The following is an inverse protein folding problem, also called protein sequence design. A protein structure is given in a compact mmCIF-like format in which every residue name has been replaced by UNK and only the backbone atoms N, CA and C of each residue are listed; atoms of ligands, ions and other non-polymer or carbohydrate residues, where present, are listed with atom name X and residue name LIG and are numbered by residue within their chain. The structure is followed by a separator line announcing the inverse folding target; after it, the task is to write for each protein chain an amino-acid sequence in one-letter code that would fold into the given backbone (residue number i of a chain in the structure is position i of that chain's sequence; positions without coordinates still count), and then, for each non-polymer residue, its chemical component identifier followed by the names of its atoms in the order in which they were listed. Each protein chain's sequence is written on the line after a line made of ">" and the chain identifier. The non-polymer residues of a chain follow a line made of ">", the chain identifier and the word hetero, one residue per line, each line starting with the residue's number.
data_IF_474611749212
#
_entry.id   IF_474611749212
#
_cell.length_a   1.000
_cell.length_b   1.000
_cell.length_c   1.000
_cell.angle_alpha   90.00
_cell.angle_beta   90.00
_cell.angle_gamma   90.00
#
_symmetry.space_group_name_H-M   'P 1'
#
loop_
_entity.id
_entity.type
_entity.pdbx_description
1 polymer ?
#
# COMPACT_ATOMS: atom_id res chain seq x y z
N UNK A 1 -92.40 -48.91 -14.49
CA UNK A 1 -91.99 -47.80 -13.96
C UNK A 1 -91.11 -47.35 -12.72
N UNK A 2 -90.23 -46.86 -13.75
CA UNK A 2 -89.00 -47.02 -12.65
C UNK A 2 -89.09 -45.01 -12.25
N UNK A 3 -89.00 -44.87 -11.27
CA UNK A 3 -88.92 -43.44 -10.87
C UNK A 3 -87.44 -42.41 -11.58
N UNK A 4 -87.81 -41.27 -11.64
CA UNK A 4 -86.46 -40.63 -12.24
C UNK A 4 -85.92 -39.89 -11.18
N UNK A 5 -84.29 -39.75 -11.49
CA UNK A 5 -83.18 -39.57 -10.95
C UNK A 5 -83.37 -37.77 -10.18
N UNK A 6 -84.28 -37.72 -9.46
CA UNK A 6 -84.65 -36.13 -9.48
C UNK A 6 -84.00 -35.81 -7.44
N UNK A 7 -83.22 -36.89 -6.72
CA UNK A 7 -83.13 -36.85 -5.29
C UNK A 7 -81.59 -36.51 -5.11
N UNK A 8 -80.33 -36.48 -5.97
CA UNK A 8 -79.57 -36.51 -5.84
C UNK A 8 -78.75 -35.02 -5.47
N UNK A 9 -79.47 -34.35 -7.17
CA UNK A 9 -79.16 -32.86 -7.27
C UNK A 9 -79.37 -31.77 -5.69
N UNK A 10 -80.51 -32.28 -5.45
CA UNK A 10 -80.97 -31.34 -3.94
C UNK A 10 -80.09 -31.89 -3.36
N UNK A 11 -79.59 -32.82 -2.68
CA UNK A 11 -78.43 -33.05 -1.48
C UNK A 11 -76.99 -31.86 -1.90
N UNK A 12 -76.85 -31.23 -3.01
CA UNK A 12 -75.40 -30.36 -3.51
C UNK A 12 -76.00 -28.98 -3.27
N UNK A 13 -76.89 -28.57 -3.55
CA UNK A 13 -77.41 -27.05 -3.91
C UNK A 13 -76.85 -26.27 -3.23
N UNK A 14 -76.43 -26.42 -1.66
CA UNK A 14 -75.71 -25.59 -0.77
C UNK A 14 -74.28 -25.29 -1.04
N UNK A 15 -73.61 -25.83 -2.51
CA UNK A 15 -72.44 -25.58 -2.91
C UNK A 15 -72.56 -24.47 -4.29
N UNK A 16 -73.58 -24.34 -4.45
CA UNK A 16 -74.33 -23.39 -6.07
C UNK A 16 -73.99 -22.11 -5.02
N UNK A 17 -73.46 -21.18 -3.50
CA UNK A 17 -73.71 -21.10 -2.69
C UNK A 17 -72.28 -20.35 -2.70
N UNK A 18 -71.26 -21.36 -2.51
CA UNK A 18 -69.54 -21.04 -2.87
C UNK A 18 -69.16 -20.61 -3.84
N UNK A 19 -68.16 -19.75 -2.73
CA UNK A 19 -67.60 -18.62 -4.16
C UNK A 19 -66.30 -19.62 -4.84
N UNK A 20 -66.80 -21.13 -4.87
CA UNK A 20 -65.38 -21.76 -5.26
C UNK A 20 -66.11 -22.91 -6.66
N UNK A 21 -65.40 -23.60 -7.54
CA UNK A 21 -65.91 -24.29 -8.77
C UNK A 21 -66.14 -25.62 -8.06
N UNK A 22 -67.27 -26.39 -7.91
CA UNK A 22 -67.55 -27.67 -7.32
C UNK A 22 -68.55 -28.67 -8.15
N UNK A 23 -67.55 -29.73 -8.45
CA UNK A 23 -68.68 -31.21 -8.99
C UNK A 23 -68.05 -32.51 -8.78
N UNK A 24 -68.95 -32.75 -9.03
CA UNK A 24 -68.73 -34.43 -8.15
C UNK A 24 -69.17 -35.53 -9.46
N UNK A 25 -67.82 -36.37 -9.65
CA UNK A 25 -68.09 -37.06 -10.14
C UNK A 25 -68.46 -38.50 -9.45
N UNK A 26 -68.79 -39.75 -10.43
CA UNK A 26 -69.01 -41.35 -10.14
C UNK A 26 -68.01 -41.98 -10.58
N UNK A 27 -67.88 -43.32 -10.03
CA UNK A 27 -66.63 -44.29 -10.49
C UNK A 27 -66.37 -43.98 -11.83
N UNK A 28 -67.61 -43.93 -12.71
CA UNK A 28 -67.39 -43.65 -14.12
C UNK A 28 -66.92 -42.94 -14.69
N UNK A 29 -66.65 -41.84 -13.85
CA UNK A 29 -66.07 -40.40 -14.18
C UNK A 29 -67.36 -39.51 -15.24
N UNK A 30 -68.32 -39.59 -14.66
CA UNK A 30 -69.38 -38.77 -15.21
C UNK A 30 -69.75 -37.81 -14.37
N UNK A 31 -70.21 -36.70 -14.66
CA UNK A 31 -70.74 -35.61 -13.90
C UNK A 31 -71.65 -35.69 -13.50
N UNK A 32 -72.21 -35.30 -11.87
CA UNK A 32 -73.15 -35.81 -11.37
C UNK A 32 -73.47 -34.37 -10.77
N UNK A 33 -72.79 -33.50 -10.07
CA UNK A 33 -72.86 -32.46 -10.04
C UNK A 33 -72.22 -31.69 -10.83
N UNK A 34 -72.63 -29.80 -10.98
CA UNK A 34 -71.99 -29.16 -11.60
C UNK A 34 -72.24 -27.97 -11.10
N UNK A 35 -71.56 -27.01 -10.21
CA UNK A 35 -72.20 -25.86 -9.34
C UNK A 35 -72.50 -24.63 -9.95
N UNK A 36 -73.04 -23.60 -10.24
CA UNK A 36 -73.22 -22.05 -10.22
C UNK A 36 -71.56 -21.39 -10.96
N UNK A 37 -70.46 -21.60 -10.22
CA UNK A 37 -69.87 -21.05 -10.31
C UNK A 37 -68.86 -21.32 -11.53
N UNK A 38 -68.99 -23.05 -11.50
CA UNK A 38 -68.26 -23.76 -12.79
C UNK A 38 -68.67 -22.96 -14.19
N UNK A 39 -70.40 -22.80 -13.76
CA UNK A 39 -71.38 -22.78 -14.97
C UNK A 39 -70.89 -21.13 -15.69
N UNK A 40 -70.40 -20.29 -15.01
CA UNK A 40 -70.09 -19.22 -14.75
C UNK A 40 -68.79 -19.24 -15.48
N UNK A 41 -67.86 -20.08 -14.92
CA UNK A 41 -66.13 -19.87 -15.68
C UNK A 41 -65.96 -20.30 -16.22
N UNK A 42 -67.04 -21.56 -16.99
CA UNK A 42 -66.70 -22.60 -17.63
C UNK A 42 -67.70 -21.79 -19.37
N UNK A 43 -68.78 -21.48 -19.42
CA UNK A 43 -69.66 -21.11 -20.11
C UNK A 43 -70.25 -22.18 -20.24
N UNK A 44 -69.97 -23.58 -19.73
CA UNK A 44 -71.02 -24.96 -19.96
C UNK A 44 -71.90 -24.98 -18.94
N UNK A 45 -73.19 -24.85 -19.36
CA UNK A 45 -74.57 -24.82 -18.50
C UNK A 45 -74.44 -26.64 -17.71
N UNK A 46 -74.79 -26.65 -16.83
CA UNK A 46 -74.99 -27.53 -15.81
C UNK A 46 -75.81 -28.84 -16.52
N UNK A 47 -76.87 -28.33 -17.27
CA UNK A 47 -77.73 -29.51 -17.82
C UNK A 47 -77.09 -30.30 -19.41
N UNK A 48 -75.99 -29.36 -19.60
CA UNK A 48 -75.12 -29.85 -20.50
C UNK A 48 -74.43 -30.86 -20.57
N UNK A 49 -73.68 -30.89 -19.41
CA UNK A 49 -72.59 -31.67 -18.76
C UNK A 49 -72.77 -32.59 -17.78
N UNK A 50 -73.97 -32.60 -16.83
CA UNK A 50 -74.57 -33.43 -16.01
C UNK A 50 -75.02 -34.73 -16.60
N UNK A 51 -74.58 -36.01 -16.48
CA UNK A 51 -74.90 -37.61 -16.72
C UNK A 51 -73.75 -37.33 -17.85
N UNK A 52 -73.00 -36.80 -18.23
CA UNK A 52 -72.27 -36.97 -19.22
C UNK A 52 -70.31 -37.60 -18.74
N UNK A 53 -69.71 -37.93 -19.31
CA UNK A 53 -68.30 -38.01 -19.09
C UNK A 53 -67.43 -36.52 -19.07
N UNK A 54 -66.99 -36.76 -17.69
CA UNK A 54 -66.11 -35.40 -17.66
C UNK A 54 -65.11 -35.33 -18.76
N UNK A 55 -64.43 -36.71 -19.13
CA UNK A 55 -63.15 -36.78 -19.92
C UNK A 55 -63.56 -36.60 -21.58
N UNK A 56 -64.88 -36.53 -22.03
CA UNK A 56 -65.21 -35.93 -23.09
C UNK A 56 -65.20 -34.47 -23.25
N UNK A 57 -65.31 -33.71 -22.29
CA UNK A 57 -65.70 -31.84 -22.19
C UNK A 57 -64.09 -31.68 -21.41
N UNK A 58 -63.24 -32.50 -21.22
CA UNK A 58 -62.15 -31.92 -20.78
C UNK A 58 -61.04 -33.84 -20.92
N UNK A 59 -60.78 -33.53 -22.38
CA UNK A 59 -59.66 -34.83 -22.79
C UNK A 59 -58.59 -34.88 -21.68
N UNK A 60 -57.58 -33.75 -21.48
CA UNK A 60 -56.24 -33.82 -20.41
C UNK A 60 -56.13 -34.77 -19.47
N UNK A 61 -57.37 -34.61 -19.28
CA UNK A 61 -58.01 -35.15 -17.94
C UNK A 61 -57.84 -37.30 -17.76
N UNK A 62 -57.42 -37.62 -19.32
CA UNK A 62 -56.96 -39.03 -19.47
C UNK A 62 -55.50 -39.43 -19.64
N UNK A 63 -54.79 -38.11 -18.98
CA UNK A 63 -53.36 -38.50 -19.02
C UNK A 63 -53.40 -39.02 -18.10
N UNK A 64 -52.58 -39.95 -17.23
CA UNK A 64 -52.01 -40.43 -15.59
C UNK A 64 -52.17 -40.23 -14.50
N UNK A 65 -51.34 -38.81 -15.01
CA UNK A 65 -51.36 -38.21 -13.97
C UNK A 65 -52.52 -37.02 -13.13
N UNK A 66 -53.79 -37.25 -13.70
CA UNK A 66 -54.96 -37.11 -13.48
C UNK A 66 -55.84 -37.96 -12.98
N UNK A 67 -55.78 -38.72 -13.65
CA UNK A 67 -56.66 -40.21 -14.15
C UNK A 67 -56.81 -41.10 -12.86
N UNK A 68 -55.39 -41.33 -12.85
CA UNK A 68 -54.65 -42.50 -11.47
C UNK A 68 -55.48 -41.70 -9.91
N UNK A 69 -55.09 -40.60 -9.69
CA UNK A 69 -55.49 -39.69 -8.96
C UNK A 69 -56.75 -39.57 -8.34
N UNK A 70 -56.83 -39.33 -9.62
CA UNK A 70 -58.91 -39.36 -9.09
C UNK A 70 -59.26 -40.50 -9.44
N UNK A 71 -59.06 -42.17 -9.97
CA UNK A 71 -59.57 -43.29 -9.47
C UNK A 71 -59.10 -43.47 -7.94
N UNK A 72 -58.11 -43.35 -7.32
CA UNK A 72 -57.29 -43.65 -6.34
C UNK A 72 -58.61 -42.93 -5.01
N UNK A 73 -59.27 -41.81 -5.01
CA UNK A 73 -60.33 -41.12 -4.16
C UNK A 73 -61.50 -42.19 -4.27
N UNK A 74 -61.85 -43.21 -5.29
CA UNK A 74 -62.76 -43.94 -4.94
C UNK A 74 -62.54 -45.99 -4.86
N UNK A 75 -61.23 -45.63 -4.26
CA UNK A 75 -60.38 -46.52 -3.68
C UNK A 75 -60.21 -46.49 -2.10
N UNK A 76 -61.14 -45.41 -1.97
CA UNK A 76 -60.39 -45.01 -0.60
C UNK A 76 -59.39 -44.36 0.24
N UNK A 77 -58.32 -43.77 -1.52
CA UNK A 77 -57.30 -43.05 -0.95
C UNK A 77 -57.66 -41.50 -0.46
N UNK A 78 -56.80 -41.01 0.41
CA UNK A 78 -56.68 -39.88 1.26
C UNK A 78 -56.85 -38.68 0.18
N UNK A 79 -57.51 -37.42 0.20
CA UNK A 79 -57.86 -36.56 -0.37
C UNK A 79 -56.92 -36.01 -1.64
N UNK A 80 -56.87 -35.73 -3.03
CA UNK A 80 -56.26 -35.74 -3.51
C UNK A 80 -56.10 -34.36 -3.90
N UNK A 81 -54.97 -33.18 -3.77
CA UNK A 81 -54.42 -32.04 -4.39
C UNK A 81 -53.60 -31.72 -5.87
N UNK A 82 -54.58 -30.84 -6.60
CA UNK A 82 -54.10 -30.82 -7.74
C UNK A 82 -54.03 -29.16 -7.95
N UNK A 83 -52.14 -29.04 -8.16
CA UNK A 83 -51.85 -27.60 -7.91
C UNK A 83 -51.70 -27.17 -9.70
N UNK A 84 -52.20 -25.50 -9.82
CA UNK A 84 -51.63 -25.77 -11.34
C UNK A 84 -50.12 -25.65 -11.72
N UNK A 85 -49.12 -25.48 -10.66
CA UNK A 85 -47.74 -26.02 -11.20
C UNK A 85 -47.69 -27.23 -11.25
N UNK A 86 -48.07 -28.06 -10.89
CA UNK A 86 -47.53 -29.43 -11.64
C UNK A 86 -48.99 -30.38 -12.63
N UNK A 87 -50.07 -29.81 -12.39
CA UNK A 87 -51.32 -29.94 -12.82
C UNK A 87 -51.96 -29.08 -13.95
N UNK A 88 -51.43 -28.05 -14.22
CA UNK A 88 -51.78 -26.73 -14.95
C UNK A 88 -53.15 -26.58 -14.36
N UNK A 89 -54.13 -27.16 -14.75
CA UNK A 89 -55.81 -26.72 -14.34
C UNK A 89 -56.65 -28.12 -14.17
N UNK A 90 -57.37 -28.62 -13.78
CA UNK A 90 -58.27 -29.83 -13.74
C UNK A 90 -59.21 -29.15 -14.79
N UNK A 91 -60.12 -27.89 -14.37
CA UNK A 91 -60.95 -27.07 -15.43
C UNK A 91 -60.40 -25.95 -15.69
N UNK A 92 -59.89 -26.19 -17.36
CA UNK A 92 -59.08 -24.95 -17.82
C UNK A 92 -60.21 -24.04 -17.81
N UNK A 93 -60.11 -23.01 -16.82
CA UNK A 93 -60.85 -21.77 -17.20
C UNK A 93 -60.08 -20.16 -17.66
N UNK A 94 -60.41 -19.88 -18.58
CA UNK A 94 -59.82 -18.24 -19.21
C UNK A 94 -60.27 -17.15 -18.44
N UNK A 95 -59.40 -16.39 -18.29
CA UNK A 95 -59.42 -15.24 -18.12
C UNK A 95 -59.74 -14.17 -19.02
N UNK A 96 -60.71 -12.87 -18.97
CA UNK A 96 -60.60 -12.19 -20.08
C UNK A 96 -59.37 -11.72 -20.93
N UNK A 97 -58.37 -11.76 -20.19
CA UNK A 97 -56.88 -11.51 -21.17
C UNK A 97 -56.40 -13.03 -22.25
N UNK A 98 -57.27 -13.69 -22.08
CA UNK A 98 -56.93 -15.12 -22.72
C UNK A 98 -56.26 -15.84 -22.06
N UNK A 99 -55.44 -15.63 -20.77
CA UNK A 99 -54.62 -16.53 -19.93
C UNK A 99 -55.57 -17.16 -19.20
N UNK A 100 -55.12 -18.33 -18.45
CA UNK A 100 -55.74 -19.44 -17.96
C UNK A 100 -55.42 -18.95 -16.53
N UNK A 101 -56.92 -19.18 -15.46
CA UNK A 101 -57.00 -19.11 -14.27
C UNK A 101 -55.70 -20.00 -13.64
N UNK A 102 -55.29 -19.24 -12.48
CA UNK A 102 -53.79 -20.21 -12.08
C UNK A 102 -55.40 -20.98 -10.49
N UNK A 103 -55.23 -22.33 -10.43
CA UNK A 103 -55.94 -23.05 -9.73
C UNK A 103 -55.17 -23.96 -8.56
N UNK A 104 -56.22 -24.38 -7.72
CA UNK A 104 -55.87 -25.34 -6.70
C UNK A 104 -57.48 -26.30 -6.32
N UNK A 105 -56.87 -27.59 -6.67
CA UNK A 105 -58.46 -28.62 -7.00
C UNK A 105 -58.09 -29.18 -5.57
N UNK A 106 -58.87 -29.31 -4.78
CA UNK A 106 -59.06 -30.60 -3.93
C UNK A 106 -59.88 -31.83 -4.36
N UNK A 107 -59.45 -32.80 -4.33
CA UNK A 107 -60.70 -34.41 -4.50
C UNK A 107 -60.63 -34.64 -3.21
N UNK A 108 -62.05 -34.83 -2.67
CA UNK A 108 -62.59 -35.78 -1.69
C UNK A 108 -63.20 -36.87 -1.73
N UNK A 109 -63.61 -38.08 -1.66
CA UNK A 109 -64.22 -39.08 -1.02
C UNK A 109 -65.60 -38.52 -0.57
N UNK A 110 -67.13 -39.00 -0.99
CA UNK A 110 -67.76 -38.77 -0.28
C UNK A 110 -68.91 -39.85 -0.66
N UNK A 111 -69.68 -40.32 0.24
CA UNK A 111 -70.28 -41.58 0.14
C UNK A 111 -72.24 -40.79 -0.02
N UNK A 112 -73.01 -41.04 -1.06
CA UNK A 112 -74.07 -40.49 -1.23
C UNK A 112 -75.09 -40.99 -0.54
N UNK A 113 -76.06 -40.91 -0.09
CA UNK A 113 -77.42 -41.45 0.55
C UNK A 113 -77.73 -42.77 -0.30
N UNK A 114 -77.56 -42.92 -1.13
CA UNK A 114 -77.75 -44.37 -2.30
C UNK A 114 -76.70 -45.09 -1.98
N UNK A 115 -75.61 -45.19 -0.86
CA UNK A 115 -74.61 -45.65 -0.33
C UNK A 115 -73.37 -45.74 -1.70
N UNK A 116 -73.46 -44.96 -2.70
CA UNK A 116 -72.17 -45.27 -3.49
C UNK A 116 -71.28 -44.04 -3.54
N UNK A 117 -70.03 -44.49 -3.69
CA UNK A 117 -68.91 -43.37 -3.62
C UNK A 117 -68.48 -42.25 -4.82
N UNK A 118 -68.81 -40.89 -4.31
CA UNK A 118 -68.40 -39.79 -5.23
C UNK A 118 -67.34 -39.09 -5.08
N UNK A 119 -66.24 -38.90 -6.25
CA UNK A 119 -65.29 -37.88 -6.27
C UNK A 119 -65.68 -36.20 -6.13
N UNK A 120 -65.69 -35.70 -4.62
CA UNK A 120 -65.74 -34.17 -4.30
C UNK A 120 -64.49 -33.49 -5.09
N UNK A 121 -65.20 -32.32 -6.24
CA UNK A 121 -64.23 -31.23 -6.07
C UNK A 121 -64.08 -30.55 -6.00
N UNK A 122 -63.67 -29.30 -5.48
CA UNK A 122 -63.83 -28.63 -4.98
C UNK A 122 -62.21 -27.79 -5.82
N UNK A 123 -63.30 -26.57 -6.41
CA UNK A 123 -61.67 -25.84 -7.34
C UNK A 123 -61.37 -24.00 -6.98
N UNK A 124 -60.21 -23.90 -6.24
CA UNK A 124 -60.16 -22.53 -6.07
C UNK A 124 -59.50 -21.84 -7.20
N UNK A 125 -59.78 -20.70 -7.34
CA UNK A 125 -59.46 -19.63 -8.04
C UNK A 125 -58.04 -18.56 -7.31
N UNK A 126 -56.57 -18.90 -7.58
CA UNK A 126 -56.00 -18.75 -6.29
C UNK A 126 -54.93 -17.44 -7.51
N UNK A 127 -55.39 -17.15 -8.84
CA UNK A 127 -54.35 -16.21 -9.97
C UNK A 127 -53.97 -14.96 -9.42
N UNK A 128 -54.83 -14.17 -8.08
CA UNK A 128 -54.24 -13.05 -7.85
C UNK A 128 -53.31 -12.85 -6.67
N UNK A 129 -53.82 -14.54 -5.52
CA UNK A 129 -52.47 -14.71 -4.79
C UNK A 129 -51.60 -14.96 -5.30
N UNK A 130 -51.33 -16.27 -6.27
CA UNK A 130 -49.71 -16.06 -7.01
C UNK A 130 -49.46 -15.44 -7.47
N UNK A 131 -50.04 -14.51 -8.48
CA UNK A 131 -49.15 -13.31 -8.66
C UNK A 131 -48.89 -12.13 -7.35
N UNK A 132 -49.37 -11.97 -6.55
CA UNK A 132 -48.87 -11.43 -5.87
C UNK A 132 -47.78 -11.81 -5.00
N UNK A 133 -47.72 -13.15 -5.08
CA UNK A 133 -46.52 -13.88 -4.29
C UNK A 133 -45.29 -13.94 -5.22
N UNK A 134 -45.42 -14.05 -6.09
CA UNK A 134 -44.40 -14.09 -7.40
C UNK A 134 -44.10 -12.41 -7.21
N UNK A 135 -44.91 -11.07 -7.22
CA UNK A 135 -44.13 -9.97 -6.99
C UNK A 135 -43.42 -9.33 -5.91
N UNK A 136 -43.72 -10.07 -4.42
CA UNK A 136 -43.54 -9.68 -3.23
C UNK A 136 -41.87 -10.78 -3.62
N UNK A 137 -41.43 -11.92 -3.83
CA UNK A 137 -40.46 -12.93 -3.96
C UNK A 137 -39.64 -11.75 -4.89
N UNK A 138 -39.72 -11.09 -5.87
CA UNK A 138 -39.21 -10.38 -6.65
C UNK A 138 -38.42 -9.15 -6.23
N UNK A 139 -39.28 -8.27 -5.41
CA UNK A 139 -38.99 -7.54 -4.51
C UNK A 139 -37.94 -7.63 -3.89
N UNK A 140 -38.41 -8.69 -2.90
CA UNK A 140 -37.59 -8.95 -1.91
C UNK A 140 -35.55 -9.30 -2.24
N UNK A 141 -36.19 -10.09 -3.27
CA UNK A 141 -34.63 -10.70 -4.40
C UNK A 141 -33.98 -9.27 -4.46
N UNK A 142 -34.45 -8.29 -5.21
CA UNK A 142 -34.20 -7.27 -5.44
C UNK A 142 -33.77 -6.26 -3.92
N UNK A 143 -34.04 -5.93 -3.24
CA UNK A 143 -33.79 -5.58 -2.29
C UNK A 143 -32.85 -6.06 -1.11
N UNK A 144 -32.52 -7.54 -1.14
CA UNK A 144 -31.16 -8.45 -0.74
C UNK A 144 -30.12 -8.17 -1.33
N UNK A 145 -30.30 -7.46 -3.25
CA UNK A 145 -29.41 -7.36 -3.80
C UNK A 145 -28.62 -5.97 -3.51
N UNK A 146 -29.66 -5.44 -3.09
CA UNK A 146 -29.16 -3.50 -3.26
C UNK A 146 -28.28 -3.64 -1.54
N UNK A 147 -29.40 -4.27 -0.59
CA UNK A 147 -28.22 -4.03 0.79
C UNK A 147 -27.04 -5.31 0.72
N UNK A 148 -27.04 -6.20 0.09
CA UNK A 148 -25.38 -6.79 -0.11
C UNK A 148 -24.74 -5.63 -0.73
N UNK A 149 -25.17 -4.93 -2.01
CA UNK A 149 -24.07 -3.69 -2.98
C UNK A 149 -23.84 -2.89 -2.01
N UNK A 150 -24.42 -2.46 -1.16
CA UNK A 150 -24.30 -1.51 -0.27
C UNK A 150 -23.26 -1.78 0.83
N UNK A 151 -23.28 -2.60 1.33
CA UNK A 151 -23.00 -3.70 2.85
C UNK A 151 -21.28 -4.10 2.11
N UNK A 152 -20.97 -4.09 0.92
CA UNK A 152 -19.86 -4.31 0.02
C UNK A 152 -19.17 -3.08 0.31
N UNK A 153 -19.61 -2.42 0.08
CA UNK A 153 -19.46 -0.56 -0.12
C UNK A 153 -18.99 -0.11 1.25
N UNK A 154 -19.93 -0.26 1.73
CA UNK A 154 -19.14 0.12 3.47
C UNK A 154 -18.13 -1.00 3.40
N UNK A 155 -17.76 -1.49 3.23
CA UNK A 155 -17.03 -2.88 4.21
C UNK A 155 -15.46 -2.42 3.23
N UNK A 156 -15.36 -1.74 2.03
CA UNK A 156 -14.75 -1.57 1.54
C UNK A 156 -14.32 0.27 2.24
N UNK A 157 -15.12 0.95 2.17
CA UNK A 157 -14.70 2.02 2.22
C UNK A 157 -13.68 2.28 3.90
N UNK A 158 -14.63 1.12 4.51
CA UNK A 158 -14.17 0.97 6.04
C UNK A 158 -12.54 0.31 6.20
N UNK A 159 -12.43 -0.46 4.87
CA UNK A 159 -10.77 -1.32 4.91
C UNK A 159 -10.17 0.08 4.04
N UNK A 160 -10.58 0.65 3.83
CA UNK A 160 -9.41 2.10 2.43
C UNK A 160 -9.18 2.82 3.73
N UNK A 161 -10.30 3.42 4.89
CA UNK A 161 -9.88 4.16 6.03
C UNK A 161 -9.04 3.66 6.78
N UNK A 162 -9.19 1.97 6.81
CA UNK A 162 -8.13 1.51 7.98
C UNK A 162 -6.83 1.39 7.73
N UNK A 163 -6.26 1.30 6.08
CA UNK A 163 -5.36 1.12 5.55
C UNK A 163 -4.91 2.92 5.37
N UNK A 164 -5.30 3.82 5.07
CA UNK A 164 -5.29 5.14 5.31
C UNK A 164 -4.71 5.51 7.21
N UNK A 165 -5.01 4.88 7.81
CA UNK A 165 -4.68 5.68 9.30
C UNK A 165 -3.53 4.74 10.00
N UNK A 166 -3.79 3.19 9.43
CA UNK A 166 -2.36 2.03 9.81
C UNK A 166 -1.18 2.10 8.83
N UNK A 167 -1.05 3.06 8.01
CA UNK A 167 0.20 3.10 7.62
C UNK A 167 1.29 3.44 8.37
N UNK A 168 2.53 3.03 8.23
CA UNK A 168 3.69 3.37 8.81
C UNK A 168 4.44 5.27 8.10
N UNK A 169 4.55 4.89 6.87
CA UNK A 169 4.11 6.20 6.10
C UNK A 169 3.14 7.63 6.63
N UNK A 170 3.74 8.99 6.55
CA UNK A 170 2.79 9.87 6.66
C UNK A 170 1.96 10.12 5.31
N UNK A 171 0.43 10.15 5.48
CA UNK A 171 -0.18 10.39 4.02
C UNK A 171 -0.98 11.71 4.63
N UNK A 172 -1.17 12.85 3.73
CA UNK A 172 -1.29 13.92 4.12
C UNK A 172 -2.12 14.01 2.50
N UNK A 173 -3.34 15.03 2.91
CA UNK A 173 -4.12 15.68 1.78
C UNK A 173 -4.52 16.89 1.79
N UNK A 174 -3.92 17.74 1.12
CA UNK A 174 -3.86 19.18 0.61
C UNK A 174 -4.75 19.52 -0.19
N UNK A 175 -5.37 21.02 -0.01
CA UNK A 175 -6.81 21.10 -0.62
C UNK A 175 -6.00 22.01 -1.92
N UNK A 176 -6.61 22.83 -2.79
CA UNK A 176 -6.56 23.04 -3.52
C UNK A 176 -5.16 24.49 -3.48
N UNK A 177 -5.25 24.89 -1.81
CA UNK A 177 -4.38 26.27 -1.99
C UNK A 177 -3.17 25.88 -1.22
N UNK A 178 -2.87 24.40 -0.81
CA UNK A 178 -1.74 23.80 0.19
C UNK A 178 -2.28 24.14 1.40
N UNK A 179 -3.58 23.96 1.78
CA UNK A 179 -4.31 23.60 3.10
C UNK A 179 -4.06 21.92 3.27
N UNK A 180 -4.05 21.81 4.85
CA UNK A 180 -3.92 20.65 4.99
C UNK A 180 -5.96 19.98 5.33
N UNK A 181 -6.26 19.18 4.55
CA UNK A 181 -7.84 18.86 4.76
C UNK A 181 -7.53 17.61 5.08
N UNK A 182 -6.44 16.80 5.35
CA UNK A 182 -6.49 15.38 6.09
C UNK A 182 -5.29 15.06 6.41
N UNK A 183 -4.89 14.15 7.60
CA UNK A 183 -3.56 13.34 7.72
C UNK A 183 -3.72 12.05 8.53
N UNK A 184 -2.89 11.55 8.39
CA UNK A 184 -3.46 10.15 9.04
C UNK A 184 -2.46 9.88 10.32
N UNK A 185 -2.85 8.73 11.21
CA UNK A 185 -1.52 8.60 12.21
C UNK A 185 -0.27 8.87 12.16
N UNK A 186 0.37 8.05 10.92
CA UNK A 186 2.11 8.44 11.16
C UNK A 186 1.76 9.51 10.93
N UNK A 187 1.53 10.79 10.27
CA UNK A 187 1.87 12.06 10.04
C UNK A 187 2.12 12.45 11.60
N UNK A 188 1.14 12.42 12.46
CA UNK A 188 1.28 13.00 13.80
C UNK A 188 2.46 12.20 14.68
N UNK A 189 2.96 11.55 14.55
CA UNK A 189 3.99 10.46 14.67
C UNK A 189 5.27 10.99 14.52
N UNK A 190 5.49 11.29 12.80
CA UNK A 190 6.35 11.78 12.54
C UNK A 190 6.58 13.65 12.45
N UNK A 191 5.62 14.11 12.48
CA UNK A 191 5.68 15.54 12.70
C UNK A 191 5.59 15.88 14.03
N UNK A 192 4.82 15.41 14.74
CA UNK A 192 4.28 15.90 16.21
C UNK A 192 3.45 16.93 16.49
N UNK A 193 2.79 17.03 15.13
CA UNK A 193 1.27 17.65 15.02
C UNK A 193 0.27 16.79 15.43
N UNK A 194 -0.89 17.30 16.35
CA UNK A 194 -1.58 16.72 15.97
C UNK A 194 -2.86 16.99 15.28
N UNK A 195 -3.91 16.34 14.48
CA UNK A 195 -4.77 16.88 13.55
C UNK A 195 -5.32 17.90 13.42
N UNK A 196 -5.77 18.36 15.40
CA UNK A 196 -6.33 19.91 15.45
C UNK A 196 -5.44 21.05 15.18
N UNK A 197 -4.20 20.60 15.28
CA UNK A 197 -3.30 21.54 15.12
C UNK A 197 -3.04 21.78 13.46
N UNK A 198 -3.02 20.60 12.86
CA UNK A 198 -2.65 20.70 11.64
C UNK A 198 -3.85 21.02 10.26
N UNK A 199 -4.78 20.88 10.58
CA UNK A 199 -5.73 20.95 9.69
C UNK A 199 -6.10 22.23 9.23
N UNK A 200 -6.84 22.91 8.24
CA UNK A 200 -7.00 24.00 7.68
C UNK A 200 -5.42 24.98 7.84
N UNK A 201 -4.30 24.46 7.96
CA UNK A 201 -2.96 25.52 7.56
C UNK A 201 -1.92 25.07 6.63
N UNK A 202 -1.40 26.26 6.36
CA UNK A 202 -0.70 25.71 5.10
C UNK A 202 0.81 25.06 5.46
N UNK A 203 0.66 24.23 4.35
CA UNK A 203 1.49 22.61 4.71
C UNK A 203 2.95 23.51 4.75
N UNK A 204 3.41 24.53 3.87
CA UNK A 204 4.51 25.73 4.00
C UNK A 204 4.94 25.82 5.18
N UNK A 205 4.49 26.56 5.72
CA UNK A 205 4.12 27.35 7.10
C UNK A 205 4.42 26.61 7.79
N UNK A 206 3.51 25.15 7.97
CA UNK A 206 3.53 24.20 9.28
C UNK A 206 5.11 23.44 9.29
N UNK A 207 5.35 22.96 8.18
CA UNK A 207 6.16 21.12 8.03
C UNK A 207 7.69 21.86 7.27
N UNK A 208 7.71 22.93 6.55
CA UNK A 208 9.09 23.25 5.40
C UNK A 208 9.63 23.97 6.47
N UNK A 209 11.42 23.83 6.40
CA UNK A 209 12.42 24.44 7.40
C UNK A 209 12.94 25.34 6.49
N UNK A 210 13.34 26.14 7.08
CA UNK A 210 14.31 27.44 6.34
C UNK A 210 15.38 27.00 5.83
N UNK A 211 15.97 25.65 5.71
CA UNK A 211 16.84 24.93 4.99
C UNK A 211 16.77 25.40 3.27
N UNK A 212 15.87 25.82 2.55
CA UNK A 212 15.32 25.94 1.38
C UNK A 212 15.57 27.04 1.08
N UNK A 213 15.59 27.51 -0.55
CA UNK A 213 15.84 28.80 -0.46
C UNK A 213 14.79 29.02 -1.44
N UNK A 214 14.25 30.17 -2.02
CA UNK A 214 13.20 30.49 -2.73
C UNK A 214 13.31 29.74 -4.24
N UNK A 215 14.18 29.03 -4.48
CA UNK A 215 14.81 28.52 -6.26
C UNK A 215 14.34 27.17 -5.76
N UNK A 216 14.28 26.65 -5.41
CA UNK A 216 14.16 25.24 -4.46
C UNK A 216 13.00 25.45 -4.46
N UNK A 217 11.83 25.84 -4.06
CA UNK A 217 10.11 25.63 -4.41
C UNK A 217 9.32 26.27 -5.39
N UNK A 218 10.06 27.11 -6.16
CA UNK A 218 9.71 27.48 -8.04
C UNK A 218 10.20 26.15 -8.66
N UNK A 219 11.00 25.37 -8.22
CA UNK A 219 11.07 24.21 -9.31
C UNK A 219 10.39 23.01 -8.54
N UNK A 220 9.65 23.38 -7.37
CA UNK A 220 9.16 21.87 -6.39
C UNK A 220 7.67 22.48 -7.54
N UNK A 221 7.26 23.65 -7.30
CA UNK A 221 5.85 23.89 -7.87
C UNK A 221 6.14 23.35 -9.79
N UNK A 222 7.04 24.04 -10.25
CA UNK A 222 6.81 23.84 -11.84
C UNK A 222 7.08 22.23 -12.04
N UNK A 223 7.52 21.72 -11.39
CA UNK A 223 7.75 20.28 -11.58
C UNK A 223 6.24 19.37 -11.22
N UNK A 224 5.68 19.72 -10.44
CA UNK A 224 4.33 19.20 -9.51
C UNK A 224 3.16 19.92 -10.62
N UNK A 225 3.25 20.91 -11.30
CA UNK A 225 2.06 21.38 -12.04
C UNK A 225 2.31 20.74 -13.94
N UNK A 226 3.52 20.85 -13.74
CA UNK A 226 4.04 20.29 -15.30
C UNK A 226 3.42 18.61 -15.54
N UNK A 227 3.92 17.73 -14.11
CA UNK A 227 3.84 16.44 -14.53
C UNK A 227 2.66 15.45 -13.85
N UNK A 228 2.29 16.72 -12.56
CA UNK A 228 1.41 15.64 -11.64
C UNK A 228 1.54 15.12 -10.23
N UNK A 229 3.28 15.21 -10.45
CA UNK A 229 3.68 14.48 -8.95
C UNK A 229 5.15 15.14 -8.89
N UNK A 230 5.49 14.91 -7.88
CA UNK A 230 7.16 15.48 -7.35
C UNK A 230 7.20 14.33 -6.33
N UNK A 231 8.63 13.73 -6.55
CA UNK A 231 9.33 13.39 -5.72
C UNK A 231 10.68 13.71 -5.29
N UNK A 232 11.53 13.95 -3.77
CA UNK A 232 12.57 14.28 -3.42
C UNK A 232 12.82 14.43 -1.77
N UNK A 233 13.67 15.03 -1.61
CA UNK A 233 13.77 14.92 0.11
C UNK A 233 13.92 16.43 0.43
N UNK A 234 13.25 16.24 1.30
CA UNK A 234 12.68 17.97 1.91
C UNK A 234 13.59 17.86 3.53
N UNK A 235 13.98 18.90 3.76
CA UNK A 235 14.05 19.30 5.29
C UNK A 235 12.90 20.29 6.02
N UNK A 236 12.19 19.37 6.65
CA UNK A 236 11.08 19.44 7.23
C UNK A 236 11.37 20.22 8.99
N UNK A 237 10.19 20.69 9.56
CA UNK A 237 10.23 21.18 10.76
C UNK A 237 9.41 20.33 11.49
N UNK A 238 9.92 19.71 12.77
CA UNK A 238 8.66 18.96 14.16
C UNK A 238 7.94 19.97 14.17
N UNK A 239 7.09 19.85 15.73
CA UNK A 239 6.14 20.75 16.17
C UNK A 239 7.30 21.51 17.19
N UNK A 240 8.10 20.39 17.67
CA UNK A 240 9.51 21.36 18.72
C UNK A 240 10.62 22.07 18.28
N UNK A 241 10.66 22.06 16.77
CA UNK A 241 11.18 22.87 16.40
C UNK A 241 12.36 22.24 15.65
N UNK A 242 12.81 21.31 15.83
CA UNK A 242 13.57 20.17 15.24
C UNK A 242 13.82 20.25 13.65
N UNK A 243 14.41 20.45 13.16
CA UNK A 243 15.04 20.16 11.95
C UNK A 243 15.16 19.06 11.52
N UNK A 244 14.25 18.14 10.54
CA UNK A 244 14.57 16.93 9.95
C UNK A 244 14.56 16.87 8.86
N UNK A 245 15.09 15.59 8.07
CA UNK A 245 15.44 15.31 6.49
C UNK A 245 13.90 14.62 6.10
N UNK A 246 13.04 14.63 5.30
CA UNK A 246 11.81 13.72 5.26
C UNK A 246 12.18 13.58 3.23
N UNK A 247 11.79 12.32 2.95
CA UNK A 247 11.64 11.90 1.34
C UNK A 247 10.26 11.76 1.86
N UNK A 248 9.86 12.46 -0.12
CA UNK A 248 8.16 12.85 0.18
C UNK A 248 7.80 12.46 -1.30
N UNK A 249 6.72 12.08 -1.43
CA UNK A 249 6.00 11.54 -2.98
C UNK A 249 4.68 12.62 -2.65
N UNK A 250 4.54 14.15 -3.74
CA UNK A 250 3.47 14.38 -4.23
C UNK A 250 3.02 14.03 -5.19
N UNK A 251 1.15 13.73 -5.12
CA UNK A 251 0.67 13.39 -6.43
C UNK A 251 -0.49 14.27 -6.34
N UNK A 252 -0.43 15.09 -7.25
CA UNK A 252 -1.99 16.02 -7.79
C UNK A 252 -3.34 14.91 -8.30
N UNK A 253 -4.72 15.29 -7.50
CA UNK A 253 -5.67 14.28 -7.36
C UNK A 253 -6.49 15.67 -8.36
N UNK A 254 -7.41 15.27 -9.62
CA UNK A 254 -7.72 16.17 -10.62
C UNK A 254 -9.23 15.32 -10.63
N UNK A 255 -10.47 16.39 -10.06
CA UNK A 255 -11.80 16.03 -10.15
C UNK A 255 -12.46 15.81 -11.30
N UNK A 256 -13.73 15.78 -11.09
CA UNK A 256 -14.40 15.03 -12.34
C UNK A 256 -14.60 16.49 -13.40
N UNK A 257 -14.31 17.70 -13.37
CA UNK A 257 -14.21 18.96 -13.87
C UNK A 257 -12.94 19.20 -14.23
N UNK A 258 -11.94 18.20 -14.62
CA UNK A 258 -10.69 18.59 -15.45
C UNK A 258 -9.41 19.49 -14.50
N UNK A 259 -10.62 19.72 -13.23
CA UNK A 259 -9.40 20.80 -12.43
C UNK A 259 -8.92 20.07 -11.12
N UNK A 260 -7.32 20.39 -10.93
CA UNK A 260 -7.03 20.34 -9.39
C UNK A 260 -7.87 20.09 -8.79
N UNK A 261 -8.60 19.28 -7.58
CA UNK A 261 -9.13 19.24 -6.31
C UNK A 261 -8.57 19.04 -5.00
N UNK A 262 -7.21 18.24 -4.72
CA UNK A 262 -6.40 17.88 -3.82
C UNK A 262 -5.26 17.66 -4.02
N UNK A 263 -4.09 17.40 -3.34
CA UNK A 263 -2.87 16.90 -3.47
C UNK A 263 -2.79 16.10 -2.60
N UNK A 264 -2.18 14.81 -2.99
CA UNK A 264 -1.60 13.87 -1.83
C UNK A 264 -0.70 13.58 -1.61
N UNK A 265 -0.22 14.03 -0.40
CA UNK A 265 1.62 13.50 -0.22
C UNK A 265 2.03 12.53 0.60
N UNK A 266 2.55 11.59 0.70
CA UNK A 266 3.15 10.53 1.65
C UNK A 266 4.40 10.76 1.67
N UNK A 267 5.11 10.46 3.27
CA UNK A 267 6.34 10.72 3.18
C UNK A 267 6.94 10.52 4.20
N UNK A 268 8.10 9.64 4.53
CA UNK A 268 8.66 9.26 5.71
C UNK A 268 10.02 10.20 6.32
N UNK A 269 10.37 9.77 7.52
CA UNK A 269 11.74 10.41 8.37
C UNK A 269 12.86 10.06 7.58
N UNK A 270 13.69 10.16 6.92
CA UNK A 270 14.72 9.24 6.63
C UNK A 270 15.89 9.46 7.56
N UNK A 271 16.17 10.34 8.59
CA UNK A 271 17.18 11.05 9.65
C UNK A 271 17.73 9.78 10.21
N UNK A 272 17.21 8.52 10.00
CA UNK A 272 18.01 7.17 10.39
C UNK A 272 19.16 7.04 9.19
N UNK A 273 18.32 6.73 8.23
CA UNK A 273 19.01 6.53 6.63
C UNK A 273 19.96 7.31 6.66
N UNK A 274 20.07 8.80 7.11
CA UNK A 274 21.16 9.55 6.53
C UNK A 274 22.51 9.72 7.37
N UNK A 275 21.80 9.05 8.73
CA UNK A 275 23.10 9.01 9.87
C UNK A 275 23.89 7.82 9.51
N UNK A 276 22.95 6.88 9.14
CA UNK A 276 24.07 5.56 8.58
C UNK A 276 24.61 5.80 7.67
N UNK A 277 23.65 6.13 6.44
CA UNK A 277 24.87 7.13 5.11
C UNK A 277 25.81 7.42 5.81
N UNK A 278 25.78 8.35 6.50
CA UNK A 278 27.22 9.74 7.21
C UNK A 278 28.17 8.67 8.15
N UNK A 279 27.81 7.83 8.98
CA UNK A 279 28.45 7.11 9.66
C UNK A 279 29.31 6.08 8.52
N UNK A 280 28.75 5.64 7.63
CA UNK A 280 29.57 4.93 6.74
C UNK A 280 30.24 5.63 5.49
N UNK A 281 29.89 6.77 5.04
CA UNK A 281 30.99 7.43 4.77
C UNK A 281 31.99 8.11 5.41
N UNK A 282 32.08 8.07 6.61
CA UNK A 282 33.15 8.80 7.98
C UNK A 282 34.11 7.44 7.85
N UNK A 283 33.69 6.10 8.10
CA UNK A 283 34.02 4.97 8.43
C UNK A 283 35.14 4.73 7.00
N UNK A 284 34.30 4.78 5.76
CA UNK A 284 35.35 4.97 4.46
C UNK A 284 36.22 6.06 4.37
N UNK A 285 35.96 7.16 5.22
CA UNK A 285 37.45 8.05 5.17
C UNK A 285 38.39 8.35 6.18
N UNK A 286 38.08 7.81 6.64
CA UNK A 286 39.05 8.38 8.50
C UNK A 286 39.63 7.07 8.53
N UNK A 287 41.09 6.68 9.60
CA UNK A 287 41.99 5.72 9.86
C UNK A 287 41.21 5.25 11.14
N UNK A 288 40.70 4.45 11.57
CA UNK A 288 40.03 4.10 12.63
C UNK A 288 41.01 3.90 13.90
N UNK A 289 42.40 4.05 13.95
CA UNK A 289 43.04 4.66 15.07
C UNK A 289 43.11 5.14 15.44
N UNK A 290 43.69 6.11 14.18
CA UNK A 290 44.16 7.86 14.39
C UNK A 290 42.87 9.14 14.27
N UNK A 291 41.56 8.36 13.75
CA UNK A 291 41.08 9.30 13.79
C UNK A 291 41.47 10.35 12.30
N UNK A 292 41.72 10.40 12.27
CA UNK A 292 43.01 11.44 10.62
C UNK A 292 42.21 10.95 9.46
N UNK A 293 42.34 11.19 7.94
CA UNK A 293 41.75 10.62 6.92
C UNK A 293 42.82 9.51 6.63
N UNK A 294 42.03 8.56 5.99
CA UNK A 294 43.36 7.33 5.66
C UNK A 294 43.86 7.42 4.39
N UNK A 295 44.01 6.72 4.04
CA UNK A 295 45.01 6.44 2.46
C UNK A 295 43.55 6.53 1.12
N UNK A 296 42.90 6.03 1.10
CA UNK A 296 41.60 6.23 0.46
C UNK A 296 41.53 7.44 -0.31
N UNK A 297 40.75 8.26 1.33
CA UNK A 297 40.78 9.84 1.20
C UNK A 297 41.90 10.19 0.83
N UNK A 298 42.99 10.87 1.26
CA UNK A 298 44.03 11.28 1.07
C UNK A 298 43.80 10.55 -0.77
N UNK A 299 44.14 10.21 -1.21
CA UNK A 299 43.97 9.85 -2.55
C UNK A 299 42.92 10.49 -3.88
N UNK A 300 41.53 10.34 -3.40
CA UNK A 300 40.85 10.88 -4.02
C UNK A 300 40.70 12.87 -3.55
N UNK A 301 40.89 12.84 -2.31
CA UNK A 301 41.07 14.42 -1.89
C UNK A 301 42.19 15.21 -2.98
N UNK A 302 43.79 14.74 -3.55
CA UNK A 302 44.81 14.76 -4.05
C UNK A 302 44.03 14.93 -5.17
N UNK A 303 43.69 14.04 -5.95
CA UNK A 303 42.99 14.13 -7.36
C UNK A 303 42.00 15.33 -7.40
N UNK A 304 41.39 15.49 -6.77
CA UNK A 304 40.27 16.72 -6.63
C UNK A 304 41.33 17.92 -6.71
N UNK A 305 42.06 18.16 -5.55
CA UNK A 305 42.46 19.56 -5.16
C UNK A 305 43.54 19.47 -6.55
N UNK A 306 44.61 18.64 -7.57
CA UNK A 306 45.17 18.52 -8.38
C UNK A 306 44.49 19.18 -9.34
N UNK A 307 43.24 18.42 -10.00
CA UNK A 307 42.04 19.06 -10.60
C UNK A 307 41.56 20.64 -10.57
N UNK A 308 41.89 20.62 -9.29
CA UNK A 308 41.15 22.07 -8.90
C UNK A 308 42.23 23.40 -9.31
N UNK A 309 43.72 22.83 -8.61
CA UNK A 309 44.60 23.59 -9.07
C UNK A 309 44.91 24.15 -10.53
N UNK A 310 44.92 22.94 -10.97
CA UNK A 310 45.01 23.38 -12.89
C UNK A 310 43.75 24.37 -13.61
N UNK A 311 42.55 24.11 -12.83
CA UNK A 311 41.65 24.78 -13.32
C UNK A 311 42.04 26.45 -12.69
N UNK A 312 42.60 26.78 -11.05
CA UNK A 312 42.71 27.98 -10.68
C UNK A 312 44.30 28.34 -10.82
N UNK A 313 45.14 27.47 -11.06
CA UNK A 313 46.23 28.18 -11.31
C UNK A 313 47.48 28.41 -10.33
N UNK A 314 47.00 27.18 -9.21
CA UNK A 314 47.91 27.80 -7.99
C UNK A 314 48.50 26.58 -7.95
N UNK A 315 49.84 26.30 -6.89
CA UNK A 315 50.42 25.36 -6.67
C UNK A 315 49.94 24.54 -5.36
N UNK A 316 50.34 23.42 -5.38
CA UNK A 316 49.76 21.95 -4.95
C UNK A 316 50.95 21.59 -4.21
N UNK A 317 50.91 21.55 -2.72
CA UNK A 317 52.35 21.27 -1.91
C UNK A 317 52.20 19.95 -1.41
N UNK A 318 53.12 18.71 -1.32
CA UNK A 318 52.43 17.74 -0.48
C UNK A 318 53.69 17.08 0.74
N UNK A 319 53.45 17.14 1.60
CA UNK A 319 54.31 16.68 2.87
C UNK A 319 54.33 15.23 3.19
N UNK A 320 55.04 14.08 2.93
CA UNK A 320 54.91 12.46 3.50
C UNK A 320 55.74 12.69 4.51
N UNK A 321 55.74 12.56 5.61
CA UNK A 321 56.18 12.11 6.62
C UNK A 321 56.30 10.76 7.49
N UNK A 322 57.40 10.46 7.54
CA UNK A 322 57.49 8.96 9.09
C UNK A 322 58.36 9.13 10.16
N UNK A 323 57.19 8.16 11.26
CA UNK A 323 57.80 8.21 12.46
C UNK A 323 59.07 7.20 12.36
N UNK A 324 60.64 8.08 12.80
CA UNK A 324 61.99 7.67 12.91
C UNK A 324 61.80 6.11 14.11
N UNK A 325 62.52 5.15 13.96
CA UNK A 325 62.35 4.05 14.11
C UNK A 325 61.38 3.46 14.87
N UNK A 326 60.48 3.78 14.24
CA UNK A 326 59.02 3.28 15.23
C UNK A 326 59.03 1.65 15.32
N UNK A 327 59.52 0.98 14.28
CA UNK A 327 59.69 -0.61 14.19
C UNK A 327 60.40 -0.97 15.68
N UNK A 328 61.69 -0.12 15.84
CA UNK A 328 62.07 -0.50 17.04
C UNK A 328 61.14 0.07 18.59
N UNK A 329 60.40 0.68 17.96
CA UNK A 329 59.59 1.55 18.90
C UNK A 329 58.83 0.37 19.38
N UNK A 330 57.98 -0.21 18.58
CA UNK A 330 57.12 -1.30 18.80
C UNK A 330 57.66 -2.71 19.47
N UNK A 331 58.81 -2.76 18.63
CA UNK A 331 59.65 -4.40 19.51
C UNK A 331 60.29 -3.74 20.50
N UNK A 332 59.71 -2.67 21.20
CA UNK A 332 60.73 -2.24 22.84
C UNK A 332 59.47 -2.18 23.60
N UNK A 333 58.61 -1.28 23.15
CA UNK A 333 57.42 -1.25 24.27
C UNK A 333 55.94 -1.54 23.66
N UNK A 334 55.81 -2.37 22.89
CA UNK A 334 54.72 -3.24 22.57
C UNK A 334 53.75 -1.92 21.71
N UNK A 335 52.82 -3.51 20.78
CA UNK A 335 52.28 -2.43 19.70
C UNK A 335 51.16 -1.53 20.48
N UNK A 336 50.57 -1.57 21.52
CA UNK A 336 49.90 -1.15 22.27
C UNK A 336 49.96 0.25 22.72
N UNK A 337 51.40 0.31 22.77
CA UNK A 337 52.12 1.70 22.87
C UNK A 337 53.08 2.81 22.04
N UNK A 338 52.68 1.58 20.52
CA UNK A 338 52.71 2.64 18.93
C UNK A 338 51.25 2.89 18.95
N UNK A 339 50.25 2.04 19.08
CA UNK A 339 49.42 2.75 18.68
C UNK A 339 48.96 3.98 19.37
N UNK A 340 48.74 3.89 20.79
CA UNK A 340 48.75 5.68 21.73
C UNK A 340 49.85 6.74 21.00
N UNK A 341 51.19 6.28 20.58
CA UNK A 341 52.29 6.91 20.26
C UNK A 341 51.88 8.05 18.85
N UNK A 342 51.12 6.87 18.45
CA UNK A 342 50.76 7.44 16.82
C UNK A 342 49.37 8.02 16.97
N UNK A 343 48.81 7.73 17.66
CA UNK A 343 47.27 8.42 18.02
C UNK A 343 47.46 10.31 18.42
N UNK A 344 49.28 9.99 19.53
CA UNK A 344 49.59 11.35 19.84
C UNK A 344 50.46 12.52 18.67
N UNK A 345 51.06 11.78 18.35
CA UNK A 345 51.48 11.84 16.52
C UNK A 345 50.39 12.99 15.64
N UNK A 346 49.47 11.88 15.37
CA UNK A 346 48.01 11.93 14.94
C UNK A 346 47.63 13.56 15.07
N UNK A 347 47.13 13.58 16.49
CA UNK A 347 46.39 14.96 17.40
C UNK A 347 47.64 16.02 17.32
N UNK A 348 48.54 15.72 17.34
CA UNK A 348 49.44 17.06 17.37
C UNK A 348 49.61 17.70 15.78
N UNK A 349 50.05 16.60 14.51
CA UNK A 349 49.61 17.34 13.63
C UNK A 349 48.46 17.89 13.31
N UNK A 350 47.10 17.04 13.74
CA UNK A 350 46.35 17.84 13.31
C UNK A 350 46.04 19.45 14.10
N UNK A 351 46.36 19.84 15.31
CA UNK A 351 46.45 20.78 15.80
C UNK A 351 47.38 21.83 15.29
N UNK A 352 47.97 21.46 13.91
CA UNK A 352 48.95 22.43 13.32
C UNK A 352 48.43 22.01 11.74
N UNK A 353 48.01 21.10 11.24
CA UNK A 353 46.89 21.00 10.36
C UNK A 353 46.05 22.04 10.13
N UNK A 354 45.65 23.47 9.80
CA UNK A 354 44.34 24.26 10.11
C UNK A 354 43.90 25.25 8.59
N UNK A 355 44.92 24.86 8.17
CA UNK A 355 44.10 26.22 6.88
C UNK A 355 42.93 25.22 5.69
N UNK A 356 42.17 26.46 5.82
CA UNK A 356 40.81 25.48 4.84
C UNK A 356 41.40 25.18 3.47
N UNK A 357 41.62 23.66 3.24
CA UNK A 357 41.44 22.78 2.18
C UNK A 357 42.68 22.08 2.74
N UNK A 358 43.66 22.22 3.53
CA UNK A 358 44.89 20.95 4.07
C UNK A 358 43.75 20.27 4.18
N UNK A 359 44.71 18.70 4.10
CA UNK A 359 44.30 17.97 4.61
C UNK A 359 45.43 16.59 5.16
N UNK A 360 45.03 16.34 6.38
CA UNK A 360 46.24 15.39 7.33
C UNK A 360 45.53 13.65 7.17
N UNK A 361 46.76 12.83 6.71
CA UNK A 361 45.94 11.22 6.44
C UNK A 361 47.20 10.60 6.76
N UNK A 362 46.89 9.54 7.44
CA UNK A 362 47.29 8.57 7.70
C UNK A 362 47.50 7.53 6.29
N UNK A 363 48.95 7.65 6.10
CA UNK A 363 48.86 7.31 4.75
C UNK A 363 49.58 5.61 4.37
N UNK A 364 49.88 5.30 5.65
CA UNK A 364 50.30 3.71 5.98
C UNK A 364 51.03 3.52 7.00
N UNK A 365 50.89 2.30 7.77
CA UNK A 365 51.58 1.73 9.19
C UNK A 365 52.31 3.50 9.97
N UNK A 366 53.50 3.70 9.76
CA UNK A 366 54.15 4.94 10.81
C UNK A 366 54.13 6.42 10.02
N UNK A 367 53.12 6.02 9.20
CA UNK A 367 53.58 6.84 7.72
C UNK A 367 52.12 7.92 7.73
N UNK A 368 52.48 9.21 7.32
CA UNK A 368 51.55 9.76 7.36
C UNK A 368 52.15 11.67 6.01
N UNK A 369 50.68 11.56 5.43
CA UNK A 369 50.86 12.51 4.42
C UNK A 369 49.76 13.73 4.61
N UNK A 370 50.21 15.09 4.08
CA UNK A 370 49.54 16.54 4.09
C UNK A 370 49.23 16.84 2.64
N UNK A 371 48.42 17.42 2.11
CA UNK A 371 47.85 18.32 1.25
C UNK A 371 47.79 19.41 1.89
N UNK A 372 48.11 20.55 1.13
CA UNK A 372 48.17 22.12 0.97
C UNK A 372 48.20 22.49 0.21
N UNK A 373 47.02 22.61 -0.06
CA UNK A 373 46.64 23.46 -1.84
C UNK A 373 47.27 25.31 -1.65
N UNK A 374 47.50 25.56 -2.71
CA UNK A 374 47.54 27.02 -2.55
C UNK A 374 49.09 27.57 -1.76
N UNK A 375 50.17 26.63 -1.48
CA UNK A 375 50.99 26.69 -0.84
C UNK A 375 52.23 26.83 -1.47
N UNK A 376 53.14 27.64 -1.21
CA UNK A 376 54.51 28.04 -1.92
C UNK A 376 55.78 26.64 -1.16
N UNK A 377 57.01 26.69 -1.60
CA UNK A 377 57.87 25.88 -1.73
C UNK A 377 58.18 26.35 0.17
N UNK A 378 58.49 28.01 0.19
CA UNK A 378 58.87 28.86 1.40
C UNK A 378 57.83 28.25 2.36
N UNK A 379 56.27 28.50 2.41
CA UNK A 379 55.63 28.18 3.41
C UNK A 379 55.22 26.52 3.98
N UNK A 380 55.30 25.91 2.78
CA UNK A 380 55.60 23.89 3.00
C UNK A 380 56.81 23.85 4.01
N UNK A 381 57.96 24.29 3.65
CA UNK A 381 59.29 24.22 4.39
C UNK A 381 58.89 24.53 5.92
N UNK A 382 58.14 25.86 6.18
CA UNK A 382 58.20 26.29 7.65
C UNK A 382 56.99 25.10 8.49
N UNK A 383 56.09 25.33 7.55
CA UNK A 383 54.76 23.65 7.83
C UNK A 383 55.81 22.30 8.12
N UNK A 384 56.37 22.28 7.77
CA UNK A 384 57.12 20.73 7.73
C UNK A 384 58.39 20.91 9.08
N UNK A 385 59.11 22.02 9.24
CA UNK A 385 59.51 21.82 10.14
C UNK A 385 59.26 21.94 11.49
N UNK A 386 58.04 23.44 11.18
CA UNK A 386 57.33 23.26 12.56
C UNK A 386 56.06 22.16 13.06
N UNK A 387 56.30 21.07 12.09
CA UNK A 387 55.83 19.84 12.57
C UNK A 387 56.97 18.90 12.92
N UNK A 388 58.14 19.13 12.31
CA UNK A 388 58.99 18.45 12.88
C UNK A 388 59.22 18.47 14.23
N UNK A 389 59.68 20.18 15.04
CA UNK A 389 59.76 20.52 16.13
C UNK A 389 58.61 20.00 17.15
N UNK A 390 57.37 20.07 16.72
CA UNK A 390 56.04 19.64 17.48
C UNK A 390 56.58 18.28 18.29
N UNK A 391 56.49 17.28 17.42
CA UNK A 391 56.41 15.93 17.37
C UNK A 391 57.87 16.23 18.07
N UNK A 392 58.44 16.33 17.98
CA UNK A 392 60.34 16.73 19.12
C UNK A 392 60.19 16.87 20.14
N UNK A 393 58.99 17.88 20.54
CA UNK A 393 58.97 18.75 21.94
C UNK A 393 57.72 17.61 22.61
N UNK A 394 57.16 16.91 21.92
CA UNK A 394 56.17 15.70 22.76
C UNK A 394 57.25 15.26 23.91
N UNK A 395 58.34 14.55 23.56
CA UNK A 395 59.09 14.29 24.52
C UNK A 395 58.75 12.74 24.94
N UNK A 396 58.52 12.14 23.80
CA UNK A 396 57.95 10.87 23.88
C UNK A 396 59.07 9.95 23.92
N UNK A 397 59.35 9.38 25.22
CA UNK A 397 60.91 7.97 25.59
C UNK A 397 61.04 7.06 24.16
N UNK A 398 62.06 7.37 23.40
CA UNK A 398 62.49 5.91 22.66
C UNK A 398 63.76 5.48 23.21
N UNK A 399 63.95 4.84 24.15
CA UNK A 399 65.45 4.33 23.99
C UNK A 399 66.35 4.05 23.05
N UNK A 400 65.71 3.29 21.93
CA UNK A 400 66.25 2.49 21.00
C UNK A 400 66.70 3.80 19.77
N UNK A 401 66.31 4.77 19.76
CA UNK A 401 66.28 6.00 18.56
C UNK A 401 68.24 6.84 19.31
N UNK A 402 68.55 6.89 18.53
CA UNK A 402 70.05 7.70 18.64
C UNK A 402 69.49 9.27 19.13
N UNK A 403 68.38 9.89 19.29
CA UNK A 403 67.45 11.14 19.77
C UNK A 403 66.99 10.59 21.22
N UNK A 404 67.07 10.05 21.32
CA UNK A 404 66.29 9.15 22.89
C UNK A 404 64.98 9.70 23.01
N UNK A 405 64.51 9.75 21.86
CA UNK A 405 62.72 10.46 21.77
C UNK A 405 62.28 10.13 20.10
N UNK A 406 61.19 9.81 20.10
CA UNK A 406 60.37 9.90 19.00
C UNK A 406 60.36 11.30 18.49
N UNK A 407 60.98 11.16 17.01
CA UNK A 407 61.49 12.27 16.15
C UNK A 407 60.38 11.53 14.80
N UNK A 408 60.32 12.52 13.85
CA UNK A 408 60.22 12.66 12.40
C UNK A 408 61.10 12.89 11.10
N UNK A 409 60.65 12.39 10.08
CA UNK A 409 61.63 12.60 8.79
C UNK A 409 60.43 13.28 8.35
N UNK A 410 60.81 14.20 7.78
CA UNK A 410 59.54 14.47 6.37
C UNK A 410 60.15 14.98 5.15
N UNK A 411 59.43 14.40 3.85
CA UNK A 411 59.93 14.96 2.89
C UNK A 411 58.71 15.72 2.27
N UNK A 412 58.67 16.78 1.45
CA UNK A 412 57.76 17.57 0.80
C UNK A 412 58.40 17.63 -0.58
N UNK A 413 57.34 18.04 -1.68
CA UNK A 413 57.11 18.42 -2.86
C UNK A 413 56.11 19.36 -3.10
N UNK A 414 56.70 20.52 -4.00
CA UNK A 414 56.19 21.46 -4.44
C UNK A 414 55.53 21.11 -5.84
N UNK A 415 54.45 21.42 -6.19
CA UNK A 415 54.43 21.50 -8.31
C UNK A 415 52.97 22.34 -8.78
N UNK A 416 53.26 23.15 -9.73
CA UNK A 416 51.96 23.82 -10.45
C UNK A 416 51.51 22.81 -11.08
N UNK A 417 50.18 22.93 -11.13
CA UNK A 417 49.49 21.67 -11.85
C UNK A 417 49.23 22.19 -13.45
N UNK A 418 49.48 23.32 -13.91
CA UNK A 418 49.46 23.32 -14.80
C UNK A 418 50.93 23.25 -15.95
N UNK A 419 51.94 22.56 -15.47
CA UNK A 419 53.33 22.72 -15.89
C UNK A 419 53.65 21.15 -16.63
N UNK A 420 52.48 20.45 -16.33
CA UNK A 420 52.80 18.62 -17.42
C UNK A 420 53.12 17.58 -16.54
N UNK A 421 53.64 17.87 -15.01
CA UNK A 421 53.45 16.95 -14.11
C UNK A 421 52.15 16.47 -13.43
N UNK A 422 52.16 15.38 -13.32
CA UNK A 422 50.84 14.13 -12.67
C UNK A 422 50.64 14.20 -11.07
N UNK A 423 49.87 14.61 -10.33
CA UNK A 423 49.66 14.42 -9.14
C UNK A 423 50.75 13.05 -8.63
N UNK A 424 50.68 12.02 -9.20
CA UNK A 424 51.62 11.03 -9.04
C UNK A 424 53.04 11.24 -9.39
N UNK A 425 53.72 12.08 -9.84
CA UNK A 425 54.91 12.94 -9.80
C UNK A 425 55.47 14.05 -8.73
N UNK A 426 53.78 14.13 -8.41
CA UNK A 426 54.24 14.88 -6.54
C UNK A 426 54.27 13.90 -5.81
N UNK A 427 53.50 13.19 -5.69
CA UNK A 427 53.97 11.70 -4.68
C UNK A 427 55.18 11.08 -4.79
N UNK A 428 55.54 11.44 -5.79
CA UNK A 428 56.97 10.35 -6.09
C UNK A 428 58.33 11.63 -5.42
N UNK A 429 58.15 12.78 -5.88
CA UNK A 429 59.07 13.41 -5.83
C UNK A 429 58.99 14.12 -4.13
N UNK A 430 58.30 13.64 -3.65
CA UNK A 430 57.62 13.77 -1.93
C UNK A 430 58.61 12.76 -1.04
N UNK A 431 58.25 11.19 -1.73
CA UNK A 431 59.03 9.84 -1.34
C UNK A 431 60.10 9.81 -1.36
N UNK A 432 60.59 10.33 -2.62
CA UNK A 432 62.46 10.69 -2.65
C UNK A 432 62.98 11.68 -1.98
N UNK A 433 62.00 12.75 -1.58
CA UNK A 433 62.64 13.52 -0.18
C UNK A 433 62.61 12.94 0.92
N UNK A 434 61.42 12.23 1.42
CA UNK A 434 61.54 11.39 2.43
C UNK A 434 62.27 10.46 2.62
N UNK A 435 62.79 9.99 1.36
CA UNK A 435 64.20 8.79 1.50
C UNK A 435 65.28 9.34 1.72
N UNK A 436 65.71 10.47 1.00
CA UNK A 436 66.98 11.66 1.60
C UNK A 436 66.71 11.53 2.97
N UNK A 437 65.79 12.11 3.75
CA UNK A 437 65.76 13.06 4.98
C UNK A 437 65.99 11.79 5.89
N UNK A 438 65.62 10.26 5.86
CA UNK A 438 65.94 8.83 6.32
C UNK A 438 67.19 8.81 6.20
N UNK A 439 67.71 9.07 5.11
CA UNK A 439 69.25 8.30 4.29
C UNK A 439 70.49 9.91 5.05
N UNK A 440 69.68 10.78 5.16
CA UNK A 440 70.80 11.76 5.50
C UNK A 440 70.82 11.86 7.02
N UNK A 441 70.31 10.97 7.96
CA UNK A 441 70.59 11.22 9.77
C UNK A 441 68.99 10.88 10.32
N UNK A 442 67.99 11.33 9.50
CA UNK A 442 66.70 11.05 10.00
C UNK A 442 66.26 12.52 11.38
N UNK A 443 65.09 12.66 12.00
CA UNK A 443 64.94 14.07 12.69
C UNK A 443 65.21 15.22 11.47
N UNK A 444 64.77 15.26 10.27
CA UNK A 444 64.52 16.49 9.20
C UNK A 444 63.70 16.61 8.55
N UNK A 445 63.76 17.80 7.38
CA UNK A 445 62.89 17.84 6.19
C UNK A 445 64.09 17.91 5.12
N UNK A 446 63.33 17.39 4.28
CA UNK A 446 64.36 17.30 2.66
C UNK A 446 63.10 17.58 1.44
N UNK A 447 63.76 18.32 0.65
CA UNK A 447 62.75 18.69 -0.48
C UNK A 447 63.04 17.70 -1.42
#
# INVERSE_FOLDING_TARGET
>A
MAEPAQDISKSFELFDYMPLGVFALNSEMEVVFWNLMLEMWTGIPRHEITGRSILFFYPHLKQPKYLQRIKDVFSGSPSAVFSSLLHKYIIPVKLDDSSFRTQQANVSSITGRDGKTYALFSVQDVTELSNRIADYKKMRDQALHEVEERKKAEEKLKLAATVFENTAEAIMILGRSGEIDSVNHAFSVITGYEPMDALGREFRELLISDRHDSTFMAEFWSILIETGRWKGEIWARHKNGRVFPIEVSLNVIIGESGQISHFAAIFDDITQRKRTEELLTSMSYNDDLTGVANRRHFNERLNEEWSRAGRKHYDVSLILLDIDYFKLYNDTYGHQAGDECLKMVAHTLSGLVKRAGELLARYGGEEFAIIAPDSDQDSTLALSEKLRYAIESLDIAHKRSPYGKVTISLGFATLAANTGFTESDLIRLADEALYRAKGGGRNRVEQ
#
